data_IF_344575421536
#
_entry.id   IF_344575421536
#
_cell.length_a   1.000
_cell.length_b   1.000
_cell.length_c   1.000
_cell.angle_alpha   90.00
_cell.angle_beta   90.00
_cell.angle_gamma   90.00
#
_symmetry.space_group_name_H-M   'P 1'
#
loop_
_entity.id
_entity.type
_entity.pdbx_description
1 polymer ?
#
# COMPACT_ATOMS: atom_id res chain seq x y z
N UNK A 1 -32.16 -29.33 -39.62
CA UNK A 1 -32.68 -28.30 -38.55
C UNK A 1 -33.34 -28.80 -37.28
N UNK A 2 -32.24 -29.14 -36.42
CA UNK A 2 -32.25 -29.58 -35.10
C UNK A 2 -31.10 -29.63 -34.12
N UNK A 3 -30.40 -28.35 -34.57
CA UNK A 3 -29.07 -28.54 -33.89
C UNK A 3 -29.25 -26.69 -33.05
N UNK A 4 -30.48 -26.24 -33.72
CA UNK A 4 -30.21 -25.07 -32.96
C UNK A 4 -31.80 -24.76 -31.38
N UNK A 5 -32.16 -25.25 -31.12
CA UNK A 5 -32.78 -25.68 -29.71
C UNK A 5 -32.24 -25.87 -28.37
N UNK A 6 -30.57 -26.52 -28.22
CA UNK A 6 -30.33 -27.07 -27.86
C UNK A 6 -29.39 -25.93 -27.12
N UNK A 7 -28.86 -24.90 -27.66
CA UNK A 7 -28.11 -23.66 -27.07
C UNK A 7 -28.91 -22.90 -26.54
N UNK A 8 -30.32 -22.72 -26.62
CA UNK A 8 -31.28 -21.74 -25.94
C UNK A 8 -31.42 -22.05 -24.33
N UNK A 9 -31.84 -23.63 -24.59
CA UNK A 9 -32.09 -24.48 -23.40
C UNK A 9 -31.14 -23.93 -22.01
N UNK A 10 -29.83 -24.16 -22.34
CA UNK A 10 -28.48 -24.39 -21.59
C UNK A 10 -28.24 -22.71 -21.05
N UNK A 11 -28.57 -21.77 -21.85
CA UNK A 11 -28.43 -19.71 -21.64
C UNK A 11 -29.63 -19.67 -20.45
N UNK A 12 -31.01 -20.39 -20.72
CA UNK A 12 -31.98 -20.04 -19.72
C UNK A 12 -31.95 -20.65 -17.86
N UNK A 13 -31.32 -21.75 -18.29
CA UNK A 13 -30.98 -22.63 -16.92
C UNK A 13 -29.57 -22.12 -16.44
N UNK A 14 -28.50 -21.33 -16.61
CA UNK A 14 -27.64 -20.55 -16.09
C UNK A 14 -28.05 -19.45 -15.59
N UNK A 15 -28.99 -18.28 -16.59
CA UNK A 15 -29.46 -17.10 -15.68
C UNK A 15 -30.64 -17.17 -14.73
N UNK A 16 -31.16 -18.41 -14.68
CA UNK A 16 -32.06 -18.64 -13.24
C UNK A 16 -31.68 -19.48 -12.12
N UNK A 17 -30.56 -19.59 -12.34
CA UNK A 17 -29.57 -20.21 -11.10
C UNK A 17 -28.56 -18.56 -10.08
N UNK A 18 -28.69 -17.81 -11.25
CA UNK A 18 -27.90 -16.70 -11.19
C UNK A 18 -28.69 -15.95 -10.45
N UNK A 19 -29.96 -15.40 -10.37
CA UNK A 19 -31.27 -15.34 -9.82
C UNK A 19 -31.75 -15.68 -8.83
N UNK A 20 -31.35 -16.50 -8.32
CA UNK A 20 -31.73 -17.86 -6.76
C UNK A 20 -30.68 -17.02 -5.95
N UNK A 21 -29.75 -16.46 -5.81
CA UNK A 21 -28.62 -15.99 -5.42
C UNK A 21 -28.73 -15.12 -4.28
N UNK A 22 -29.54 -14.28 -4.84
CA UNK A 22 -29.84 -12.93 -4.19
C UNK A 22 -31.38 -12.46 -3.54
N UNK A 23 -32.06 -14.03 -3.48
CA UNK A 23 -33.23 -14.07 -3.00
C UNK A 23 -33.27 -14.95 -1.78
N UNK A 24 -34.01 -14.05 -0.58
CA UNK A 24 -34.55 -14.33 0.74
C UNK A 24 -35.50 -15.99 0.53
N UNK A 25 -35.51 -16.80 1.06
CA UNK A 25 -36.51 -17.56 1.03
C UNK A 25 -37.54 -18.19 2.57
N UNK A 26 -38.80 -18.04 2.14
CA UNK A 26 -39.32 -17.93 3.52
C UNK A 26 -39.70 -19.55 3.30
N UNK A 27 -39.59 -20.61 4.09
CA UNK A 27 -39.82 -21.77 4.17
C UNK A 27 -41.37 -21.96 5.04
N UNK A 28 -41.18 -21.40 5.84
CA UNK A 28 -42.45 -21.73 6.85
C UNK A 28 -42.76 -20.28 7.66
N UNK A 29 -43.74 -19.95 8.26
CA UNK A 29 -44.07 -18.73 9.46
C UNK A 29 -44.16 -19.55 10.76
N UNK A 30 -43.79 -20.86 10.88
CA UNK A 30 -43.13 -21.91 12.47
C UNK A 30 -41.54 -21.89 12.18
N UNK A 31 -41.12 -21.89 11.34
CA UNK A 31 -39.59 -22.78 11.33
C UNK A 31 -38.30 -21.22 11.19
N UNK A 32 -37.30 -21.23 12.17
CA UNK A 32 -36.56 -20.57 12.16
C UNK A 32 -35.62 -19.90 10.73
N UNK A 33 -35.95 -18.89 10.19
CA UNK A 33 -35.47 -18.43 8.53
C UNK A 33 -34.60 -17.52 9.09
N UNK A 34 -33.41 -17.53 7.90
CA UNK A 34 -32.62 -16.80 7.51
C UNK A 34 -33.03 -15.36 6.91
N UNK A 35 -32.52 -14.29 7.34
CA UNK A 35 -32.99 -13.16 6.52
C UNK A 35 -31.68 -12.82 6.08
N UNK A 36 -30.82 -13.31 6.08
CA UNK A 36 -29.20 -12.82 5.30
C UNK A 36 -29.58 -13.19 4.11
N UNK A 37 -29.49 -12.80 2.85
CA UNK A 37 -29.26 -13.05 1.26
C UNK A 37 -28.02 -14.63 1.10
N UNK A 38 -28.40 -15.44 0.16
CA UNK A 38 -27.16 -16.61 0.06
C UNK A 38 -26.24 -15.62 -0.57
N UNK A 39 -24.80 -15.78 0.32
CA UNK A 39 -24.41 -14.80 -0.68
C UNK A 39 -23.62 -14.00 0.41
N UNK A 40 -24.52 -13.60 1.80
CA UNK A 40 -23.49 -12.58 2.49
C UNK A 40 -22.44 -13.06 2.76
N UNK A 41 -22.00 -14.45 3.04
CA UNK A 41 -20.74 -15.13 3.41
C UNK A 41 -19.48 -14.82 2.50
N UNK A 42 -20.01 -14.60 1.48
CA UNK A 42 -19.03 -14.48 0.25
C UNK A 42 -18.27 -12.83 0.55
N UNK A 43 -16.80 -13.41 0.11
CA UNK A 43 -15.96 -12.31 0.76
C UNK A 43 -16.44 -11.24 -0.80
N UNK A 44 -16.00 -10.10 -0.23
CA UNK A 44 -16.46 -9.13 -1.71
C UNK A 44 -14.93 -8.36 -1.46
N UNK A 45 -14.25 -7.71 -2.58
CA UNK A 45 -13.46 -6.76 -2.83
C UNK A 45 -14.06 -5.31 -3.00
N UNK A 46 -13.05 -4.68 -2.70
CA UNK A 46 -13.01 -3.02 -2.73
C UNK A 46 -12.13 -2.85 -3.79
N UNK A 47 -12.99 -1.70 -4.96
CA UNK A 47 -13.05 -1.42 -5.84
C UNK A 47 -12.05 -0.04 -5.63
N UNK A 48 -10.77 0.05 -5.94
CA UNK A 48 -9.09 0.94 -5.94
C UNK A 48 -9.04 1.84 -7.44
N UNK A 49 -10.20 2.89 -7.63
CA UNK A 49 -9.56 2.88 -8.98
C UNK A 49 -8.79 4.02 -9.18
N UNK A 50 -7.24 3.78 -9.38
CA UNK A 50 -6.39 4.73 -9.82
C UNK A 50 -5.83 4.65 -11.28
N UNK A 51 -5.37 6.17 -12.09
CA UNK A 51 -5.05 5.94 -13.18
C UNK A 51 -3.14 5.82 -13.52
N UNK A 52 -3.24 4.86 -14.59
CA UNK A 52 -2.01 4.52 -14.94
C UNK A 52 -0.79 5.62 -15.12
N UNK A 53 0.02 5.43 -15.51
CA UNK A 53 1.08 6.55 -15.30
C UNK A 53 2.68 6.44 -16.55
N UNK A 54 2.88 7.33 -16.91
CA UNK A 54 3.99 7.08 -17.77
C UNK A 54 3.70 5.08 -18.32
N UNK A 55 2.51 4.66 -19.10
CA UNK A 55 3.05 3.96 -18.98
C UNK A 55 2.73 2.46 -18.10
N UNK A 56 2.74 2.66 -16.88
CA UNK A 56 2.99 1.56 -15.52
C UNK A 56 1.70 1.55 -15.30
N UNK A 57 0.87 0.73 -15.09
CA UNK A 57 -0.21 0.30 -14.17
C UNK A 57 0.52 0.66 -12.46
N UNK A 58 -0.89 0.72 -11.65
CA UNK A 58 -0.75 1.37 -10.34
C UNK A 58 -1.17 0.01 -9.67
N UNK A 59 -0.04 -0.59 -9.20
CA UNK A 59 -0.48 -1.92 -7.76
C UNK A 59 -0.04 -1.36 -6.58
N UNK A 60 -1.72 -1.47 -5.43
CA UNK A 60 -1.40 -1.16 -4.43
C UNK A 60 -1.14 -2.28 -3.70
N UNK A 61 -0.08 -1.85 -2.56
CA UNK A 61 0.63 -3.13 -1.91
C UNK A 61 0.95 -2.70 -0.36
N UNK A 62 0.79 -3.46 0.63
CA UNK A 62 0.91 -2.95 1.68
C UNK A 62 2.15 -3.91 2.05
N UNK A 63 3.71 -3.37 2.33
CA UNK A 63 4.90 -4.01 2.09
C UNK A 63 5.84 -4.05 4.00
N UNK A 64 4.14 -3.93 4.64
CA UNK A 64 4.74 -4.38 6.41
C UNK A 64 3.80 -4.13 7.04
N UNK A 65 3.19 -5.82 7.59
CA UNK A 65 2.31 -6.67 7.78
C UNK A 65 2.68 -7.76 8.87
N UNK A 66 2.05 -7.68 9.97
CA UNK A 66 1.97 -8.85 10.88
C UNK A 66 1.25 -9.77 11.47
N UNK A 67 1.13 -11.35 11.09
CA UNK A 67 -0.15 -12.12 11.86
C UNK A 67 0.17 -12.86 13.24
N UNK A 68 -0.66 -13.60 13.59
CA UNK A 68 -0.49 -14.57 14.77
C UNK A 68 0.58 -15.27 14.35
N UNK A 69 2.03 -15.38 14.24
CA UNK A 69 3.09 -16.48 13.57
C UNK A 69 3.80 -15.50 14.62
N UNK A 70 3.53 -14.73 14.60
CA UNK A 70 4.35 -13.54 15.88
C UNK A 70 3.37 -12.81 16.74
N UNK A 71 3.06 -11.93 16.98
CA UNK A 71 2.19 -10.73 17.76
C UNK A 71 0.90 -10.33 17.17
N UNK A 72 0.59 -10.46 15.80
CA UNK A 72 -0.31 -9.79 15.17
C UNK A 72 -1.81 -10.81 15.35
N UNK A 73 -2.78 -10.26 15.75
CA UNK A 73 -3.86 -11.09 16.38
C UNK A 73 -4.65 -11.60 15.10
N UNK A 74 -4.33 -11.82 13.69
CA UNK A 74 -5.12 -12.41 12.68
C UNK A 74 -4.16 -12.98 11.85
N UNK A 75 -4.43 -14.24 11.66
CA UNK A 75 -3.60 -15.38 10.90
C UNK A 75 -2.94 -15.21 9.52
N UNK A 76 -1.80 -15.42 9.12
CA UNK A 76 -1.87 -15.15 7.91
C UNK A 76 -2.20 -15.55 6.37
N UNK A 77 -3.25 -16.63 6.71
CA UNK A 77 -3.99 -16.91 5.64
C UNK A 77 -4.93 -15.75 5.43
N UNK A 78 -5.70 -14.97 6.90
CA UNK A 78 -6.60 -14.20 6.79
C UNK A 78 -5.99 -12.82 6.68
N UNK A 79 -4.62 -12.33 6.91
CA UNK A 79 -4.01 -10.89 5.97
C UNK A 79 -4.00 -11.59 4.40
N UNK A 80 -3.97 -12.24 3.69
CA UNK A 80 -3.95 -12.08 2.84
C UNK A 80 -5.98 -12.01 1.91
N UNK A 81 -6.54 -12.44 2.40
CA UNK A 81 -8.09 -12.52 2.32
C UNK A 81 -8.16 -10.67 2.84
N UNK A 82 -8.19 -10.22 4.20
CA UNK A 82 -8.07 -8.89 4.48
C UNK A 82 -7.46 -7.90 3.31
N UNK A 83 -6.22 -8.40 2.67
CA UNK A 83 -5.86 -7.39 1.51
C UNK A 83 -6.38 -7.56 0.48
N UNK A 84 -6.75 -8.83 0.04
CA UNK A 84 -7.84 -8.69 -1.07
C UNK A 84 -9.28 -7.77 -0.79
N UNK A 85 -9.61 -8.35 -0.10
CA UNK A 85 -10.93 -7.91 0.85
C UNK A 85 -10.59 -5.88 0.32
N UNK A 86 -9.93 -5.82 1.03
CA UNK A 86 -9.18 -4.22 1.17
C UNK A 86 -8.83 -3.28 -0.32
N UNK A 87 -8.56 -4.52 -1.25
CA UNK A 87 -8.38 -3.70 -2.89
C UNK A 87 -6.87 -3.93 -2.82
N UNK A 88 -5.92 -4.83 -2.27
CA UNK A 88 -4.99 -4.84 -2.72
C UNK A 88 -4.12 -5.58 -3.05
N UNK A 89 -3.36 -5.61 -4.14
CA UNK A 89 -2.79 -6.56 -4.80
C UNK A 89 -1.60 -7.09 -4.85
N UNK A 90 -1.07 -6.51 -3.68
CA UNK A 90 0.28 -6.96 -3.29
C UNK A 90 0.24 -6.84 -1.42
N UNK A 91 1.24 -7.98 -1.22
CA UNK A 91 1.47 -7.69 0.25
C UNK A 91 2.63 -8.30 0.52
N UNK A 92 3.60 -7.66 1.33
CA UNK A 92 4.92 -8.20 1.91
C UNK A 92 4.74 -9.34 2.96
N UNK A 93 5.20 -10.95 3.05
CA UNK A 93 5.35 -11.32 4.73
C UNK A 93 6.40 -11.20 5.48
N UNK A 94 5.95 -9.81 6.44
CA UNK A 94 7.40 -9.28 7.11
C UNK A 94 6.84 -9.75 8.49
N UNK A 95 7.12 -10.79 8.92
CA UNK A 95 6.81 -11.65 10.74
C UNK A 95 8.12 -10.49 11.11
N UNK A 96 7.71 -10.54 12.55
CA UNK A 96 9.65 -10.54 13.10
C UNK A 96 10.17 -11.28 13.07
N UNK A 97 11.20 -11.02 13.25
CA UNK A 97 12.34 -11.43 13.49
C UNK A 97 13.51 -10.70 14.03
N UNK A 98 13.23 -11.36 15.82
CA UNK A 98 14.29 -10.33 16.71
C UNK A 98 15.75 -10.24 16.36
N UNK A 99 16.10 -9.63 15.81
CA UNK A 99 18.16 -9.12 15.91
C UNK A 99 18.35 -8.36 17.37
N UNK A 100 17.88 -8.03 18.78
CA UNK A 100 18.28 -7.72 19.65
C UNK A 100 19.41 -8.05 20.24
N UNK A 101 20.25 -7.79 20.99
CA UNK A 101 21.61 -8.60 21.38
C UNK A 101 21.06 -9.61 22.45
N UNK A 102 21.81 -10.46 22.30
CA UNK A 102 21.83 -11.67 22.97
C UNK A 102 22.92 -11.37 24.00
N UNK A 103 22.65 -11.29 25.25
CA UNK A 103 23.99 -11.32 26.47
C UNK A 103 24.67 -12.72 26.19
N UNK A 104 25.76 -12.81 26.32
CA UNK A 104 27.37 -13.90 26.39
C UNK A 104 27.47 -14.20 24.95
N UNK A 105 26.88 -13.85 23.76
CA UNK A 105 27.22 -14.64 22.93
C UNK A 105 28.35 -13.62 21.89
N UNK A 106 28.75 -12.76 22.40
CA UNK A 106 29.58 -11.31 21.17
C UNK A 106 30.65 -12.20 21.43
N UNK A 107 31.05 -12.24 19.84
CA UNK A 107 32.25 -12.94 18.97
C UNK A 107 31.75 -14.60 18.89
N UNK A 108 30.60 -15.25 19.23
CA UNK A 108 30.51 -16.52 19.18
C UNK A 108 29.07 -16.81 18.09
N UNK A 109 30.08 -17.64 16.94
CA UNK A 109 29.03 -18.43 16.04
C UNK A 109 27.69 -18.41 16.71
N UNK A 110 26.79 -17.83 15.45
CA UNK A 110 25.50 -18.20 16.00
C UNK A 110 25.12 -20.03 14.83
N UNK A 111 24.48 -20.85 16.08
CA UNK A 111 23.96 -22.10 15.61
C UNK A 111 22.76 -22.38 14.89
N UNK A 112 23.15 -23.25 14.12
CA UNK A 112 21.77 -23.25 12.79
C UNK A 112 20.57 -23.42 13.38
N UNK A 113 20.79 -24.18 15.06
CA UNK A 113 19.44 -24.66 15.54
C UNK A 113 18.64 -23.21 16.12
N UNK A 114 19.34 -21.95 16.59
CA UNK A 114 19.38 -20.64 17.22
C UNK A 114 18.43 -19.62 15.61
N UNK A 115 19.47 -19.57 14.49
CA UNK A 115 19.04 -19.61 12.91
C UNK A 115 17.42 -19.96 13.08
N UNK A 116 17.17 -20.95 12.90
CA UNK A 116 16.12 -21.70 12.52
C UNK A 116 14.85 -21.59 13.37
N UNK A 117 15.19 -21.31 14.52
CA UNK A 117 14.05 -20.86 15.62
C UNK A 117 13.79 -19.57 15.21
N UNK A 118 14.46 -18.53 15.33
CA UNK A 118 14.44 -17.07 15.22
C UNK A 118 13.91 -17.10 13.42
N UNK A 119 14.12 -17.45 12.84
CA UNK A 119 13.72 -17.14 11.25
C UNK A 119 12.08 -17.86 11.46
N UNK A 120 11.64 -19.05 12.30
CA UNK A 120 10.85 -19.73 11.55
C UNK A 120 9.00 -19.05 11.72
N UNK A 121 9.23 -18.23 12.34
CA UNK A 121 7.67 -17.65 11.85
C UNK A 121 8.04 -16.91 10.62
N UNK A 122 9.29 -16.01 9.98
CA UNK A 122 9.19 -15.23 8.57
C UNK A 122 9.08 -16.54 7.83
N UNK A 123 9.52 -17.59 7.77
CA UNK A 123 9.83 -18.99 6.60
C UNK A 123 8.48 -19.84 6.21
N UNK A 124 7.77 -19.77 7.58
CA UNK A 124 6.22 -20.03 7.41
C UNK A 124 5.25 -19.18 6.95
N UNK A 125 5.35 -18.01 7.26
CA UNK A 125 4.46 -16.95 6.85
C UNK A 125 4.62 -16.85 5.12
N UNK A 126 6.00 -16.65 4.71
CA UNK A 126 6.20 -16.62 3.13
C UNK A 126 5.41 -17.78 2.47
N UNK A 127 5.59 -19.14 2.68
CA UNK A 127 5.24 -20.30 2.46
C UNK A 127 3.62 -20.06 2.37
N UNK A 128 3.34 -20.16 3.60
CA UNK A 128 1.72 -20.04 3.90
C UNK A 128 0.64 -19.16 3.29
N UNK A 129 1.07 -17.74 3.24
CA UNK A 129 0.74 -16.63 2.10
C UNK A 129 1.05 -16.97 0.90
N UNK A 130 1.79 -17.47 0.57
CA UNK A 130 2.22 -17.39 -1.00
C UNK A 130 1.21 -18.34 -1.47
N UNK A 131 1.00 -19.52 -0.81
CA UNK A 131 0.06 -20.52 -1.50
C UNK A 131 -1.60 -20.37 -1.01
N UNK A 132 -2.12 -18.92 0.04
CA UNK A 132 -3.42 -18.62 -0.25
C UNK A 132 -3.64 -18.10 -1.31
N UNK A 133 -2.52 -16.59 -1.70
CA UNK A 133 -2.60 -15.70 -2.22
C UNK A 133 -3.14 -16.29 -3.74
N UNK A 134 -2.33 -17.28 -4.33
CA UNK A 134 -2.95 -17.64 -5.78
C UNK A 134 -4.49 -17.87 -5.89
N UNK A 135 -5.04 -18.03 -4.61
CA UNK A 135 -6.31 -18.50 -4.87
C UNK A 135 -7.36 -16.96 -4.86
N UNK A 136 -6.43 -16.21 -4.41
CA UNK A 136 -7.24 -14.48 -4.63
C UNK A 136 -6.55 -13.75 -5.65
N UNK A 137 -5.58 -14.00 -5.94
CA UNK A 137 -4.58 -13.47 -7.11
C UNK A 137 -3.90 -12.44 -6.71
N UNK A 138 -3.48 -12.15 -5.62
CA UNK A 138 -2.65 -11.50 -4.92
C UNK A 138 -1.08 -11.58 -4.35
N UNK A 139 -0.34 -10.69 -5.23
CA UNK A 139 1.15 -10.81 -4.94
C UNK A 139 1.98 -11.21 -3.61
N UNK A 140 2.36 -12.15 -3.39
CA UNK A 140 3.23 -12.10 -1.64
C UNK A 140 4.97 -11.82 -2.44
N UNK A 141 5.23 -10.96 -1.79
CA UNK A 141 6.73 -10.54 -1.58
C UNK A 141 7.28 -11.09 -0.70
N UNK A 142 8.03 -11.83 -0.33
CA UNK A 142 8.94 -12.60 0.31
C UNK A 142 9.57 -11.64 1.32
N UNK A 143 9.64 -11.75 2.67
CA UNK A 143 10.26 -10.86 3.00
C UNK A 143 10.47 -11.14 4.90
N UNK A 144 10.96 -10.27 5.60
CA UNK A 144 10.80 -10.37 6.96
C UNK A 144 11.60 -8.89 7.97
N UNK A 145 10.63 -8.83 9.02
CA UNK A 145 10.85 -7.57 9.54
C UNK A 145 12.53 -8.18 10.52
N UNK A 146 13.41 -7.27 10.27
CA UNK A 146 14.50 -7.50 11.21
C UNK A 146 14.57 -6.66 12.71
N UNK A 147 13.78 -7.19 13.59
CA UNK A 147 13.61 -6.06 14.77
C UNK A 147 14.39 -5.86 15.92
N UNK A 148 15.11 -4.53 15.81
CA UNK A 148 15.85 -4.28 16.82
C UNK A 148 15.31 -3.83 18.00
N UNK A 149 15.91 -3.34 18.90
CA UNK A 149 15.99 -2.88 19.90
C UNK A 149 15.20 -1.42 19.65
N UNK A 150 13.87 -0.88 19.75
CA UNK A 150 13.44 0.48 19.15
C UNK A 150 13.85 1.80 19.61
N UNK A 151 14.83 1.57 20.69
CA UNK A 151 15.56 3.11 21.06
C UNK A 151 16.98 3.10 20.36
N UNK A 152 17.57 1.82 20.12
CA UNK A 152 18.65 1.75 20.06
C UNK A 152 19.58 1.10 18.75
N UNK A 153 18.30 0.43 18.06
CA UNK A 153 18.71 -0.26 17.14
C UNK A 153 17.67 -0.26 15.64
N UNK A 154 16.46 0.05 15.74
CA UNK A 154 15.48 0.46 14.57
C UNK A 154 14.69 -0.78 14.43
N UNK A 155 13.82 -0.99 13.26
CA UNK A 155 13.63 -2.19 12.57
C UNK A 155 13.54 -1.66 11.08
N UNK A 156 14.12 -2.52 10.31
CA UNK A 156 14.19 -3.07 9.29
C UNK A 156 13.64 -4.28 8.53
N UNK A 157 12.78 -3.72 7.35
CA UNK A 157 12.33 -4.85 6.45
C UNK A 157 12.83 -5.17 5.33
N UNK A 158 13.31 -6.39 5.21
CA UNK A 158 14.04 -7.23 4.17
C UNK A 158 12.95 -7.69 3.03
N UNK A 159 12.90 -7.25 1.93
CA UNK A 159 11.86 -7.62 0.90
C UNK A 159 12.47 -8.71 -0.20
N UNK A 160 12.05 -8.95 -1.05
CA UNK A 160 12.05 -10.22 -1.87
C UNK A 160 13.36 -11.22 -1.19
N UNK A 161 13.62 -11.92 -0.33
CA UNK A 161 14.06 -12.55 0.73
C UNK A 161 13.99 -13.83 -0.35
N UNK A 162 15.23 -14.45 -0.10
CA UNK A 162 15.06 -15.96 -1.31
C UNK A 162 15.11 -16.95 0.11
N UNK A 163 16.08 -16.78 1.22
CA UNK A 163 15.70 -17.67 2.11
C UNK A 163 15.94 -17.01 3.26
N UNK A 164 15.03 -17.43 4.61
CA UNK A 164 14.90 -16.29 5.64
C UNK A 164 15.03 -17.20 6.85
N UNK A 165 16.08 -18.25 6.19
CA UNK A 165 16.36 -19.44 7.62
C UNK A 165 17.58 -18.78 7.92
N UNK A 166 18.37 -18.03 6.89
CA UNK A 166 19.64 -17.70 6.98
C UNK A 166 20.03 -16.71 7.54
N UNK A 167 19.15 -15.85 7.42
CA UNK A 167 18.91 -14.34 7.97
C UNK A 167 20.12 -13.71 9.00
N UNK A 168 19.28 -14.60 10.05
CA UNK A 168 19.39 -14.48 11.60
C UNK A 168 21.20 -14.52 11.89
N UNK A 169 21.52 -13.81 13.03
CA UNK A 169 22.89 -13.61 13.19
C UNK A 169 22.63 -13.33 15.06
N UNK A 170 23.66 -13.73 15.51
CA UNK A 170 23.59 -12.62 16.83
C UNK A 170 24.13 -11.53 16.96
N UNK A 171 25.22 -10.88 15.90
CA UNK A 171 25.24 -10.02 15.07
C UNK A 171 24.02 -9.07 14.34
N UNK A 172 23.50 -8.05 14.88
CA UNK A 172 22.09 -7.68 14.52
C UNK A 172 22.98 -6.95 12.87
N UNK A 173 23.78 -6.13 12.68
CA UNK A 173 24.57 -5.89 11.51
C UNK A 173 24.52 -6.84 10.89
N UNK A 174 25.56 -8.20 11.45
CA UNK A 174 25.26 -9.09 10.59
C UNK A 174 23.67 -9.97 9.59
N UNK A 175 23.04 -9.25 10.41
CA UNK A 175 22.01 -10.37 10.05
C UNK A 175 20.76 -9.32 8.93
N UNK A 176 21.41 -7.92 9.32
CA UNK A 176 21.26 -7.15 7.88
C UNK A 176 21.78 -7.64 6.27
N UNK A 177 23.29 -7.69 6.76
CA UNK A 177 24.17 -8.29 5.62
C UNK A 177 23.95 -9.54 5.35
N UNK A 178 23.11 -9.86 5.91
CA UNK A 178 23.04 -11.36 5.21
C UNK A 178 21.76 -11.38 4.42
N UNK A 179 20.77 -10.45 4.38
CA UNK A 179 19.59 -10.57 4.11
C UNK A 179 19.88 -9.45 2.62
N UNK A 180 20.74 -8.50 2.96
CA UNK A 180 21.31 -7.75 1.59
C UNK A 180 22.06 -8.70 0.73
N UNK A 181 22.84 -9.47 1.40
CA UNK A 181 23.65 -10.62 0.45
C UNK A 181 22.54 -11.43 -0.49
N UNK A 182 21.39 -12.02 -0.17
CA UNK A 182 20.57 -12.58 -1.64
C UNK A 182 20.08 -11.05 -2.10
N UNK A 183 20.28 -10.05 -2.03
CA UNK A 183 19.52 -9.29 -3.14
C UNK A 183 17.96 -8.91 -2.50
N UNK A 184 17.91 -9.02 -1.28
CA UNK A 184 16.75 -8.30 -0.32
C UNK A 184 17.15 -6.72 -0.64
N UNK A 185 15.70 -6.05 -0.90
CA UNK A 185 15.72 -4.83 -0.72
C UNK A 185 15.64 -4.46 0.95
N UNK A 186 16.49 -3.61 1.15
CA UNK A 186 16.05 -3.32 3.12
C UNK A 186 15.59 -1.83 2.69
N UNK A 187 14.07 -1.51 4.16
CA UNK A 187 13.46 -0.69 4.17
C UNK A 187 13.44 -0.47 5.15
N UNK A 188 13.82 1.01 5.58
CA UNK A 188 13.63 1.52 7.41
C UNK A 188 12.47 1.94 7.33
N UNK A 189 11.89 1.08 8.62
CA UNK A 189 10.51 0.99 9.29
C UNK A 189 10.17 2.12 10.09
N UNK A 190 8.96 2.78 10.19
CA UNK A 190 8.90 4.06 11.26
C UNK A 190 9.49 4.49 11.72
N UNK A 191 10.49 5.51 11.27
CA UNK A 191 11.67 6.07 11.73
C UNK A 191 11.38 6.95 12.92
N UNK A 192 10.01 7.38 13.14
CA UNK A 192 9.81 8.35 13.98
C UNK A 192 8.99 7.26 15.64
N UNK A 193 9.55 6.18 15.42
CA UNK A 193 8.38 4.97 16.13
C UNK A 193 9.28 5.21 17.40
N UNK A 194 8.70 5.65 18.57
CA UNK A 194 9.01 5.91 19.92
C UNK A 194 10.57 6.67 20.10
N UNK A 195 10.37 7.36 19.34
CA UNK A 195 11.89 8.23 18.95
C UNK A 195 10.43 9.74 19.40
N UNK A 196 11.10 10.77 19.76
CA UNK A 196 10.46 12.01 19.43
C UNK A 196 11.11 13.14 18.85
N UNK A 197 11.91 12.34 18.08
CA UNK A 197 12.47 13.13 16.37
C UNK A 197 12.51 12.22 15.78
N UNK A 198 13.21 12.23 14.57
CA UNK A 198 13.45 11.48 13.30
C UNK A 198 15.02 11.47 12.88
N UNK A 199 15.64 11.27 14.41
CA UNK A 199 17.28 11.42 14.41
C UNK A 199 17.39 10.07 14.52
N UNK A 200 18.30 9.45 14.14
CA UNK A 200 18.62 8.31 13.86
C UNK A 200 19.73 7.82 14.94
N UNK A 201 19.25 6.41 15.43
CA UNK A 201 20.56 5.59 16.59
C UNK A 201 21.55 5.69 15.94
N UNK A 202 22.68 5.26 16.71
CA UNK A 202 24.09 5.02 16.26
C UNK A 202 23.88 4.03 15.22
N UNK A 203 23.16 2.93 15.81
CA UNK A 203 22.82 1.43 14.32
C UNK A 203 22.51 1.74 13.55
N UNK A 204 21.36 2.51 13.37
CA UNK A 204 20.98 3.27 11.92
C UNK A 204 21.92 3.83 11.22
N UNK A 205 22.54 4.56 11.61
CA UNK A 205 23.66 5.12 11.02
C UNK A 205 24.64 4.58 10.58
N UNK A 206 24.83 3.67 11.19
CA UNK A 206 26.08 2.68 10.77
C UNK A 206 25.38 1.78 9.36
N UNK A 207 24.15 1.42 9.84
CA UNK A 207 23.65 0.58 8.29
C UNK A 207 23.48 1.79 7.30
N UNK A 208 22.99 2.96 7.31
CA UNK A 208 22.77 3.69 6.22
C UNK A 208 24.29 4.33 5.65
N UNK A 209 25.34 4.02 6.59
CA UNK A 209 26.77 4.54 6.63
C UNK A 209 27.64 3.43 5.64
N UNK A 210 26.54 1.90 5.37
CA UNK A 210 26.78 0.90 4.78
C UNK A 210 26.47 0.64 2.88
N UNK A 211 25.52 1.92 3.03
CA UNK A 211 24.93 1.81 1.90
C UNK A 211 23.60 0.73 1.83
N UNK A 212 23.13 -0.07 2.64
CA UNK A 212 22.33 -1.10 2.75
C UNK A 212 20.34 -0.94 2.93
N UNK A 213 20.81 0.36 3.07
CA UNK A 213 19.32 0.75 3.11
C UNK A 213 18.80 1.48 1.47
N UNK A 214 17.40 0.77 1.07
CA UNK A 214 16.80 1.04 -0.47
C UNK A 214 16.38 1.73 -0.25
N UNK A 215 14.72 1.91 0.76
CA UNK A 215 13.79 2.69 1.02
C UNK A 215 14.04 2.58 2.89
N UNK A 216 12.59 3.84 2.62
CA UNK A 216 12.04 3.90 3.56
C UNK A 216 10.52 4.23 3.78
N UNK A 217 9.39 4.22 5.03
CA UNK A 217 8.51 4.52 5.57
C UNK A 217 8.66 5.71 5.60
N UNK A 218 7.60 6.41 4.55
CA UNK A 218 7.21 7.87 4.72
C UNK A 218 6.05 8.14 5.32
N UNK A 219 5.01 6.77 5.84
CA UNK A 219 3.69 6.54 6.58
C UNK A 219 3.55 5.24 7.21
N UNK A 220 3.86 5.15 8.20
CA UNK A 220 3.14 3.64 8.92
C UNK A 220 2.12 4.05 9.55
N UNK A 221 0.71 2.90 8.88
CA UNK A 221 -0.54 3.34 10.10
C UNK A 221 -0.89 4.38 9.78
N UNK A 222 -1.44 5.05 10.86
CA UNK A 222 -1.79 6.16 11.14
C UNK A 222 -0.43 8.04 11.51
N UNK A 223 0.27 7.08 11.26
CA UNK A 223 1.92 8.26 11.53
C UNK A 223 1.71 8.69 10.08
N UNK A 224 3.00 9.96 9.70
CA UNK A 224 3.39 10.68 8.68
C UNK A 224 4.37 11.13 9.59
N UNK A 225 5.61 11.04 8.65
CA UNK A 225 6.90 11.89 8.95
C UNK A 225 7.00 12.40 7.43
N UNK A 226 6.88 13.58 7.82
CA UNK A 226 7.32 15.08 6.54
C UNK A 226 8.91 14.81 6.33
N UNK A 227 9.63 14.87 7.93
CA UNK A 227 10.69 15.28 7.90
C UNK A 227 11.45 13.80 6.78
N UNK A 228 10.81 12.74 6.83
CA UNK A 228 11.35 11.27 6.03
C UNK A 228 12.08 11.59 4.69
N UNK A 229 11.33 12.18 3.93
CA UNK A 229 11.69 13.28 2.68
C UNK A 229 12.79 13.62 2.65
N UNK A 230 13.63 14.62 3.62
CA UNK A 230 15.05 14.60 3.41
C UNK A 230 15.70 13.62 3.53
N UNK A 231 15.68 12.50 3.94
CA UNK A 231 16.24 10.99 4.28
C UNK A 231 16.46 11.06 3.20
N UNK A 232 15.15 10.55 2.66
CA UNK A 232 14.84 9.59 1.14
C UNK A 232 15.47 10.42 0.00
N UNK A 233 15.51 11.63 0.07
CA UNK A 233 16.34 12.07 -1.12
C UNK A 233 17.76 12.24 -0.92
N UNK A 234 18.34 12.30 0.37
CA UNK A 234 19.81 12.59 0.59
C UNK A 234 20.54 11.09 0.05
N UNK A 235 20.08 9.96 0.58
CA UNK A 235 20.39 8.40 0.17
C UNK A 235 19.22 8.27 -1.12
N UNK A 236 18.84 8.63 -1.50
CA UNK A 236 18.36 7.94 -2.66
C UNK A 236 17.30 7.03 -2.52
N UNK A 237 16.39 7.06 -1.52
CA UNK A 237 15.34 6.03 -1.04
C UNK A 237 14.12 5.88 -1.71
N UNK A 238 13.46 4.53 -2.57
CA UNK A 238 11.92 4.93 -2.35
C UNK A 238 11.29 4.85 -1.25
N UNK A 239 10.73 5.68 -1.36
CA UNK A 239 9.09 5.59 -0.08
C UNK A 239 8.13 4.79 -0.12
N UNK A 240 7.83 4.61 0.58
CA UNK A 240 6.76 3.57 1.26
C UNK A 240 5.38 4.16 2.08
N UNK A 241 3.98 3.90 1.98
CA UNK A 241 3.62 3.56 3.10
C UNK A 241 3.15 2.83 3.08
N UNK A 242 2.59 1.97 4.60
CA UNK A 242 2.24 0.65 5.18
C UNK A 242 1.08 0.48 6.02
N UNK A 243 0.75 -0.42 6.39
CA UNK A 243 0.18 -0.48 7.37
C UNK A 243 0.70 -0.86 9.27
N UNK A 244 1.71 -1.78 8.98
CA UNK A 244 2.52 -2.51 10.13
C UNK A 244 0.90 -3.28 10.66
N UNK A 245 0.05 -3.26 10.51
CA UNK A 245 -1.31 -3.87 10.98
C UNK A 245 -1.28 -5.16 12.04
N UNK A 246 -1.36 -5.16 12.99
CA UNK A 246 -1.31 -6.03 14.05
C UNK A 246 -2.87 -6.62 14.34
N UNK A 247 -3.69 -5.76 14.40
CA UNK A 247 -5.04 -5.95 14.95
C UNK A 247 -5.81 -6.53 13.20
N UNK A 248 -7.26 -6.42 13.11
CA UNK A 248 -7.80 -5.91 12.01
C UNK A 248 -7.52 -5.18 10.95
N UNK A 249 -7.83 -5.01 10.10
CA UNK A 249 -7.69 -3.97 9.03
C UNK A 249 -9.43 -3.62 8.92
N UNK A 250 -10.18 -3.82 9.12
CA UNK A 250 -11.77 -3.75 9.05
C UNK A 250 -11.70 -2.47 10.02
N UNK A 251 -11.22 -3.10 11.22
CA UNK A 251 -11.74 -2.16 12.48
C UNK A 251 -10.54 -0.81 12.25
N UNK A 252 -9.31 -0.93 11.65
CA UNK A 252 -8.45 0.55 11.28
C UNK A 252 -8.87 1.15 10.36
N UNK A 253 -9.36 0.29 9.42
CA UNK A 253 -9.98 1.62 8.35
C UNK A 253 -11.30 1.78 7.73
N UNK A 254 -11.81 0.14 7.54
CA UNK A 254 -13.08 0.01 6.44
C UNK A 254 -14.36 0.21 7.84
N UNK A 255 -14.11 0.16 9.04
CA UNK A 255 -15.72 0.60 9.74
C UNK A 255 -15.65 1.67 9.79
N UNK A 256 -14.16 2.20 9.93
CA UNK A 256 -14.24 4.04 9.49
C UNK A 256 -14.24 4.98 8.65
N UNK A 257 -14.83 3.79 7.75
CA UNK A 257 -14.92 4.30 6.34
C UNK A 257 -14.01 5.14 5.48
N UNK A 258 -12.43 4.42 5.77
CA UNK A 258 -10.99 5.03 5.55
C UNK A 258 -10.78 3.53 4.49
N UNK A 259 -10.03 3.99 3.36
CA UNK A 259 -9.13 2.60 2.71
C UNK A 259 -7.87 2.78 3.52
N UNK A 260 -7.27 1.59 3.38
CA UNK A 260 -6.11 0.79 4.50
C UNK A 260 -5.26 1.66 3.35
N UNK A 261 -3.93 1.92 4.39
CA UNK A 261 -2.98 2.53 3.96
C UNK A 261 -2.05 1.38 2.91
N UNK A 262 -1.88 2.27 1.66
CA UNK A 262 -1.23 1.83 0.52
C UNK A 262 0.17 2.12 -0.27
N UNK A 263 1.21 1.85 -0.60
CA UNK A 263 2.29 2.07 -1.52
C UNK A 263 1.31 1.37 -2.56
N UNK A 264 1.58 2.71 -3.12
CA UNK A 264 1.22 2.78 -5.25
C UNK A 264 2.14 2.84 -5.80
N UNK A 265 2.24 1.48 -6.58
CA UNK A 265 4.05 0.58 -7.33
C UNK A 265 3.18 0.58 -8.16
N UNK A 266 3.91 1.95 -9.34
CA UNK A 266 4.06 2.21 -10.39
C UNK A 266 4.73 0.99 -11.35
N UNK A 267 4.44 -0.41 -11.80
CA UNK A 267 5.20 -1.36 -12.39
C UNK A 267 4.26 -1.96 -13.92
N UNK A 268 4.92 -2.59 -14.77
CA UNK A 268 4.58 -3.12 -16.14
C UNK A 268 3.18 -4.39 -15.51
N UNK A 269 3.38 -4.78 -14.76
CA UNK A 269 2.96 -6.11 -14.50
C UNK A 269 3.14 -6.39 -12.91
N UNK A 270 1.95 -7.14 -12.65
CA UNK A 270 1.85 -7.57 -10.83
C UNK A 270 2.52 -8.59 -10.80
N UNK A 271 4.52 -9.04 -11.13
CA UNK A 271 5.39 -9.81 -10.86
C UNK A 271 6.08 -9.50 -10.13
N UNK A 272 6.81 -10.23 -9.32
CA UNK A 272 7.72 -9.68 -8.49
C UNK A 272 8.82 -8.90 -9.16
N UNK A 273 9.34 -9.89 -10.55
CA UNK A 273 10.38 -8.54 -11.26
C UNK A 273 10.28 -7.71 -11.29
N UNK A 274 8.74 -7.30 -11.66
CA UNK A 274 8.17 -5.53 -12.54
C UNK A 274 7.88 -5.20 -10.87
N UNK A 275 7.24 -6.06 -9.90
CA UNK A 275 7.43 -5.00 -8.51
C UNK A 275 9.12 -4.07 -7.91
N UNK A 276 9.87 -5.25 -8.36
CA UNK A 276 10.65 -5.15 -7.64
C UNK A 276 11.42 -3.73 -8.67
N UNK A 277 11.76 -3.84 -9.39
CA UNK A 277 12.15 -2.97 -10.70
C UNK A 277 11.73 -1.62 -10.59
N UNK A 278 10.42 -1.84 -9.86
CA UNK A 278 9.50 -0.25 -9.76
C UNK A 278 9.75 0.30 -8.52
N UNK A 279 10.11 -0.89 -7.84
CA UNK A 279 10.74 0.13 -6.17
C UNK A 279 12.11 0.08 -6.43
N UNK A 280 13.14 0.07 -6.97
CA UNK A 280 14.39 0.27 -7.53
C UNK A 280 14.15 1.87 -8.63
N UNK A 281 13.39 1.78 -8.87
CA UNK A 281 13.52 3.04 -9.78
C UNK A 281 12.77 4.23 -9.05
N UNK A 282 12.18 4.01 -8.13
CA UNK A 282 11.14 4.35 -6.97
C UNK A 282 10.16 5.54 -7.39
N UNK A 283 9.58 4.06 -8.49
CA UNK A 283 7.83 4.37 -8.69
C UNK A 283 6.53 4.14 -7.82
N UNK A 284 7.15 5.15 -6.98
CA UNK A 284 5.93 4.95 -5.55
C UNK A 284 5.24 5.92 -5.29
N UNK A 285 4.29 5.96 -4.70
CA UNK A 285 3.25 6.45 -4.19
C UNK A 285 3.35 6.16 -2.89
N UNK A 286 2.85 7.30 -1.95
CA UNK A 286 2.45 6.42 -0.67
C UNK A 286 0.84 7.26 -0.21
N UNK A 287 -0.07 6.41 -0.08
CA UNK A 287 -1.21 6.84 0.66
C UNK A 287 -1.68 6.51 2.37
N UNK A 288 -1.84 7.12 3.47
CA UNK A 288 -2.69 6.85 4.21
C UNK A 288 -3.90 8.02 4.54
N UNK A 289 -5.08 7.82 4.90
CA UNK A 289 -5.82 8.58 5.28
C UNK A 289 -6.17 10.05 4.70
N UNK A 290 -6.13 9.73 3.39
CA UNK A 290 -6.37 10.85 2.21
C UNK A 290 -5.00 11.67 2.37
N UNK A 291 -4.30 11.09 2.74
CA UNK A 291 -2.72 11.89 2.76
C UNK A 291 -1.93 10.95 1.12
N UNK A 292 -1.41 11.74 0.55
CA UNK A 292 -0.48 11.48 -0.56
C UNK A 292 1.06 11.84 -0.29
N UNK A 293 1.92 11.22 -0.89
CA UNK A 293 3.59 11.33 -0.42
C UNK A 293 3.87 10.83 -1.62
N UNK A 294 5.30 11.32 -2.39
CA UNK A 294 5.93 11.11 -3.18
C UNK A 294 6.95 11.88 -3.60
N UNK A 295 7.67 11.36 -4.88
CA UNK A 295 8.61 12.38 -5.85
C UNK A 295 7.47 13.32 -6.56
N UNK A 296 7.85 14.57 -6.92
CA UNK A 296 6.94 15.43 -7.11
C UNK A 296 6.73 15.47 -8.37
N UNK A 297 7.81 14.93 -9.23
CA UNK A 297 7.08 14.78 -10.62
C UNK A 297 5.86 13.58 -11.24
N UNK A 298 6.04 12.51 -9.92
CA UNK A 298 5.28 11.72 -10.30
C UNK A 298 3.50 11.89 -9.22
N UNK A 299 3.72 12.40 -8.77
CA UNK A 299 2.83 13.17 -7.80
C UNK A 299 2.07 14.11 -9.11
N UNK A 300 2.44 14.73 -9.88
CA UNK A 300 2.07 15.61 -10.74
C UNK A 300 1.39 15.03 -12.08
N UNK A 301 2.34 14.03 -12.37
CA UNK A 301 1.67 13.08 -13.41
C UNK A 301 0.55 12.16 -13.12
N UNK A 302 0.49 11.74 -11.80
CA UNK A 302 -0.47 11.30 -11.16
C UNK A 302 -1.77 11.80 -11.32
N UNK A 303 -1.94 13.11 -10.50
CA UNK A 303 -2.87 14.23 -10.59
C UNK A 303 -3.42 14.34 -11.76
N UNK A 304 -2.31 14.88 -12.99
CA UNK A 304 -2.86 15.09 -13.95
C UNK A 304 -3.80 13.91 -14.82
N UNK A 305 -3.23 12.22 -14.60
CA UNK A 305 -3.62 11.31 -14.61
C UNK A 305 -5.45 11.13 -14.28
N UNK A 306 -5.80 11.78 -12.94
CA UNK A 306 -6.59 11.79 -12.30
C UNK A 306 -7.75 12.37 -12.33
N UNK A 307 -7.69 13.44 -13.17
CA UNK A 307 -8.32 14.39 -13.57
C UNK A 307 -8.64 14.33 -14.70
N UNK A 308 -9.89 15.06 -15.04
CA UNK A 308 -10.72 15.50 -16.59
C UNK A 308 -11.10 16.95 -16.46
N UNK A 309 -10.68 17.84 -17.36
CA UNK A 309 -11.11 19.39 -17.55
C UNK A 309 -12.26 19.20 -18.78
N UNK A 310 -13.44 19.99 -18.43
CA UNK A 310 -14.24 20.33 -19.28
C UNK A 310 -14.65 21.73 -18.74
N UNK A 311 -14.51 22.68 -19.98
CA UNK A 311 -14.93 24.02 -20.50
C UNK A 311 -16.56 23.82 -20.22
N UNK A 312 -17.48 24.96 -19.39
CA UNK A 312 -18.71 24.84 -19.48
C UNK A 312 -19.23 26.14 -19.97
N UNK A 313 -18.59 27.41 -19.78
CA UNK A 313 -19.11 28.77 -20.33
C UNK A 313 -17.94 29.72 -20.39
N UNK A 314 -18.01 30.69 -21.00
CA UNK A 314 -17.72 31.42 -21.37
C UNK A 314 -18.50 32.85 -21.02
N UNK A 315 -17.75 33.88 -20.24
CA UNK A 315 -18.72 35.24 -20.05
C UNK A 315 -18.76 35.82 -20.95
N UNK A 316 -19.78 36.79 -21.05
CA UNK A 316 -20.23 37.46 -22.26
C UNK A 316 -18.71 38.34 -23.02
N UNK A 317 -17.94 38.60 -21.72
CA UNK A 317 -16.80 39.98 -22.50
C UNK A 317 -15.28 38.67 -22.65
N UNK A 318 -15.85 37.45 -22.83
CA UNK A 318 -14.35 36.25 -23.37
C UNK A 318 -13.43 36.43 -22.59
N UNK A 319 -13.72 36.58 -21.29
CA UNK A 319 -12.51 36.90 -20.16
C UNK A 319 -12.16 35.84 -19.38
N UNK A 320 -13.43 35.83 -18.84
CA UNK A 320 -13.92 33.93 -17.58
C UNK A 320 -14.59 33.24 -18.15
N UNK A 321 -14.23 32.33 -17.90
CA UNK A 321 -14.39 30.74 -18.11
C UNK A 321 -14.83 29.94 -17.12
N UNK A 322 -16.04 28.97 -17.00
CA UNK A 322 -16.00 28.30 -15.87
C UNK A 322 -15.82 26.54 -16.29
N UNK A 323 -14.96 26.13 -15.98
CA UNK A 323 -14.34 24.84 -16.05
C UNK A 323 -14.48 23.69 -15.09
N UNK A 324 -15.69 22.69 -15.36
CA UNK A 324 -15.88 21.34 -15.03
C UNK A 324 -14.08 20.73 -14.47
N UNK A 325 -13.74 20.25 -13.20
CA UNK A 325 -12.71 19.40 -13.10
C UNK A 325 -13.59 17.81 -12.12
N UNK A 326 -13.02 16.62 -12.98
CA UNK A 326 -13.43 15.66 -12.20
C UNK A 326 -12.38 14.86 -12.07
N UNK A 327 -12.74 14.65 -10.75
CA UNK A 327 -11.71 13.35 -10.47
C UNK A 327 -12.84 12.10 -10.53
N UNK A 328 -11.57 11.20 -11.55
CA UNK A 328 -11.62 10.03 -11.90
C UNK A 328 -11.29 8.59 -11.08
N UNK A 329 -10.63 8.90 -9.67
CA UNK A 329 -10.12 8.15 -8.84
C UNK A 329 -10.80 8.00 -7.86
N UNK A 330 -10.68 6.70 -6.94
CA UNK A 330 -10.85 6.05 -5.40
C UNK A 330 -9.95 7.41 -4.56
N UNK A 331 -9.58 8.46 -4.77
CA UNK A 331 -8.54 9.10 -4.12
C UNK A 331 -9.29 10.69 -3.80
N UNK A 332 -9.26 11.27 -2.77
CA UNK A 332 -9.67 12.35 -2.36
C UNK A 332 -8.62 13.37 -2.93
N UNK A 333 -8.89 14.76 -3.45
CA UNK A 333 -7.62 15.87 -3.76
C UNK A 333 -8.16 17.03 -2.51
N UNK A 334 -7.64 17.52 -1.88
CA UNK A 334 -7.79 19.18 -1.82
C UNK A 334 -6.78 20.09 -2.47
N UNK A 335 -7.74 21.11 -3.39
CA UNK A 335 -7.29 21.97 -4.44
C UNK A 335 -7.03 23.47 -3.89
N UNK A 336 -6.42 23.95 -4.14
CA UNK A 336 -6.33 25.83 -3.84
C UNK A 336 -5.94 26.48 -5.02
N UNK A 337 -7.12 27.31 -5.48
CA UNK A 337 -6.58 27.80 -6.39
C UNK A 337 -6.11 29.63 -6.19
N UNK A 338 -4.67 29.70 -6.75
CA UNK A 338 -4.15 31.00 -5.92
C UNK A 338 -4.40 31.20 -4.55
N UNK A 339 -4.78 32.09 -4.19
CA UNK A 339 -4.95 32.34 -2.63
C UNK A 339 -6.18 32.10 -2.25
N UNK A 340 -7.09 31.46 -2.80
CA UNK A 340 -8.70 30.87 -2.67
C UNK A 340 -8.65 30.23 -1.53
N UNK A 341 -9.59 29.93 -0.79
CA UNK A 341 -9.59 29.21 0.13
C UNK A 341 -9.45 27.72 -0.68
N UNK A 342 -9.09 26.86 0.41
CA UNK A 342 -8.88 25.10 -0.39
C UNK A 342 -10.61 24.56 -0.57
N UNK A 343 -10.65 23.81 -1.56
CA UNK A 343 -11.99 22.70 -1.87
C UNK A 343 -11.02 21.95 -2.26
N UNK A 344 -12.66 20.82 -1.90
CA UNK A 344 -12.07 19.34 -1.75
C UNK A 344 -12.98 18.84 -2.82
N UNK A 345 -11.88 17.88 -3.56
CA UNK A 345 -12.45 16.74 -4.73
C UNK A 345 -12.45 16.02 -4.32
N UNK A 346 -13.61 15.38 -4.11
CA UNK A 346 -13.88 13.63 -3.20
C UNK A 346 -13.61 12.82 -4.56
N UNK A 347 -13.28 12.03 -4.07
CA UNK A 347 -13.39 10.68 -5.34
C UNK A 347 -14.83 10.68 -5.87
N UNK A 348 -14.45 10.34 -7.39
CA UNK A 348 -15.55 10.36 -7.92
C UNK A 348 -16.45 11.43 -7.96
N UNK A 349 -15.82 12.69 -8.06
CA UNK A 349 -16.67 13.65 -8.49
C UNK A 349 -16.55 14.51 -9.25
N UNK A 350 -17.32 15.83 -9.36
CA UNK A 350 -17.15 16.73 -9.79
C UNK A 350 -17.11 18.12 -9.10
N UNK A 351 -16.47 19.32 -9.43
CA UNK A 351 -16.12 20.59 -9.01
C UNK A 351 -16.39 21.68 -9.90
N UNK A 352 -16.86 22.81 -9.74
CA UNK A 352 -16.75 23.91 -11.04
C UNK A 352 -15.85 24.86 -10.47
N UNK A 353 -14.92 25.29 -11.12
CA UNK A 353 -14.55 26.80 -10.73
C UNK A 353 -14.20 27.57 -12.13
N UNK A 354 -13.63 28.63 -11.61
CA UNK A 354 -13.41 29.95 -12.32
C UNK A 354 -12.25 29.58 -12.95
N UNK A 355 -12.24 30.09 -14.07
CA UNK A 355 -10.87 30.43 -14.78
C UNK A 355 -10.67 31.58 -16.10
N UNK A 356 -9.41 32.28 -16.22
CA UNK A 356 -9.31 33.08 -17.38
C UNK A 356 -9.26 32.36 -18.74
N UNK A 357 -10.12 32.90 -19.34
CA UNK A 357 -9.67 32.35 -21.37
C UNK A 357 -8.76 32.37 -21.39
N UNK A 358 -7.91 30.90 -22.39
CA UNK A 358 -6.56 30.97 -22.57
C UNK A 358 -5.44 30.92 -21.59
N UNK A 359 -5.70 31.03 -20.20
CA UNK A 359 -4.70 30.43 -19.58
C UNK A 359 -4.75 29.23 -18.94
N UNK A 360 -4.12 28.43 -18.56
CA UNK A 360 -4.02 27.18 -17.60
C UNK A 360 -4.51 27.55 -16.31
N UNK A 361 -5.26 26.59 -15.66
CA UNK A 361 -5.58 26.80 -14.12
C UNK A 361 -4.33 26.06 -13.33
N UNK A 362 -3.87 27.16 -12.36
CA UNK A 362 -2.34 27.02 -11.35
C UNK A 362 -3.25 26.57 -10.30
N UNK A 363 -3.39 25.05 -9.51
CA UNK A 363 -3.60 24.75 -8.40
C UNK A 363 -2.60 23.80 -7.67
N UNK A 364 -2.51 24.25 -5.97
CA UNK A 364 -1.92 23.27 -5.47
C UNK A 364 -2.57 22.50 -4.70
N UNK A 365 -2.24 20.95 -4.52
CA UNK A 365 -2.73 19.84 -4.13
C UNK A 365 -2.31 20.08 -2.70
N UNK A 366 -3.13 20.56 -2.18
CA UNK A 366 -2.51 20.67 -0.26
C UNK A 366 -2.31 19.36 0.46
N UNK A 367 -3.06 18.20 -0.40
CA UNK A 367 -3.06 16.63 1.06
C UNK A 367 -2.09 15.76 -0.42
N UNK A 368 -1.54 16.19 -0.96
CA UNK A 368 0.34 15.52 -2.16
C UNK A 368 0.95 16.53 -0.60
N UNK A 369 2.13 15.74 -0.82
CA UNK A 369 3.56 16.28 -0.06
C UNK A 369 4.31 15.42 -1.37
N UNK A 370 5.27 16.54 -1.46
CA UNK A 370 6.69 16.33 -2.38
C UNK A 370 8.07 16.61 -1.61
N UNK A 371 7.91 16.84 -0.12
CA UNK A 371 8.76 17.10 0.42
C UNK A 371 8.05 17.74 1.90
N UNK A 372 9.41 17.97 2.80
CA UNK A 372 8.79 18.81 4.11
C UNK A 372 8.45 20.35 3.78
N UNK A 373 6.63 20.40 4.13
CA UNK A 373 5.97 20.72 4.29
C UNK A 373 5.99 21.89 2.82
N UNK A 374 5.83 20.76 1.66
CA UNK A 374 6.13 20.74 0.56
C UNK A 374 5.13 20.58 -0.60
N UNK A 375 4.54 20.98 -1.63
CA UNK A 375 3.20 20.80 -2.19
C UNK A 375 3.18 20.71 -3.39
N UNK A 376 2.73 19.73 -4.69
CA UNK A 376 3.10 19.86 -6.21
C UNK A 376 2.00 20.88 -5.89
N UNK A 377 2.46 21.81 -7.04
CA UNK A 377 1.70 23.14 -7.77
C UNK A 377 1.75 22.33 -9.28
N UNK A 378 0.53 22.65 -9.96
CA UNK A 378 0.37 22.53 -11.08
C UNK A 378 -0.50 23.37 -12.22
N UNK A 379 -0.37 23.25 -13.38
CA UNK A 379 -0.65 23.91 -14.27
C UNK A 379 -2.31 23.49 -15.55
N UNK A 380 -2.79 22.87 -15.13
CA UNK A 380 -4.06 22.09 -15.77
C UNK A 380 -4.36 22.44 -16.52
N UNK A 381 -4.73 22.39 -17.82
CA UNK A 381 -4.87 22.65 -19.29
C UNK A 381 -6.46 22.05 -20.01
#
# INVERSE_FOLDING_TARGET
MKRTLFFLGVLFVSLSAVAQEYTTRYQSATEPQTLLPVGYMRLSRYEIILPSVGGYNPYKADLHIHSALTDGVVNIKGRVEEAWCDGLDVIAATEHMSIRPVADTEGKPTPESVRLKKSSAAVKAVTSATKVAETFGVVVIPGVELTGDAKTQGHFNALFTTDNSVIYDYDAMQSIRNADKQGALIMHNHPGWRHPTLDMTEFEKAVYAEGLVDGLELMNGAYFYPRAFNTAKEHKLFMTSNTDVHATTAQQYRENGHLRNMTIIFAKECTLESLREALEAHRTLCYSFGTIGGEEKLLKEFFEASVTLKRLSVDKKGKSQRVMITNTTSLPYTLRFGKGNPVVLRPLSSIIVNGKVGKPLKCTVLNMWCGQDEHPTLSLK
#
